data_IF_316313282910
#
_entry.id   IF_316313282910
#
_cell.length_a   1.000
_cell.length_b   1.000
_cell.length_c   1.000
_cell.angle_alpha   90.00
_cell.angle_beta   90.00
_cell.angle_gamma   90.00
#
_symmetry.space_group_name_H-M   'P 1'
#
loop_
_entity.id
_entity.type
_entity.pdbx_description
1 polymer ?
#
# COMPACT_ATOMS: atom_id res chain seq x y z
N UNK A 1 -19.32 -3.60 -22.44
CA UNK A 1 -18.50 -2.57 -22.50
C UNK A 1 -17.07 -3.41 -21.60
N UNK A 2 -15.69 -3.10 -22.01
CA UNK A 2 -14.83 -3.52 -21.22
C UNK A 2 -14.65 -2.35 -20.02
N UNK A 3 -14.59 -2.88 -19.11
CA UNK A 3 -14.78 -1.85 -17.45
C UNK A 3 -13.05 -1.22 -17.95
N UNK A 4 -12.97 -0.08 -18.38
CA UNK A 4 -11.38 0.72 -18.44
C UNK A 4 -11.21 0.59 -17.36
N UNK A 5 -9.87 0.56 -16.71
CA UNK A 5 -9.36 -0.10 -15.45
C UNK A 5 -8.77 1.52 -14.88
N UNK A 6 -9.81 2.42 -14.30
CA UNK A 6 -9.16 3.53 -13.25
C UNK A 6 -7.86 3.31 -12.37
N UNK A 7 -7.28 3.57 -12.13
CA UNK A 7 -5.72 3.59 -11.39
C UNK A 7 -6.56 4.95 -10.18
N UNK A 8 -6.61 4.61 -9.04
CA UNK A 8 -6.90 5.26 -7.99
C UNK A 8 -5.23 6.06 -7.34
N UNK A 9 -5.28 7.22 -7.30
CA UNK A 9 -4.28 8.25 -7.19
C UNK A 9 -4.06 9.03 -6.08
N UNK A 10 -3.30 8.83 -4.74
CA UNK A 10 -3.51 9.34 -3.35
C UNK A 10 -2.83 10.43 -3.53
N UNK A 11 -2.85 11.67 -3.66
CA UNK A 11 -2.06 13.23 -3.39
C UNK A 11 -2.14 13.39 -2.16
N UNK A 12 -0.95 13.56 -1.58
CA UNK A 12 -0.77 14.72 0.11
C UNK A 12 0.01 15.46 -0.23
N UNK A 13 -0.33 16.97 -0.01
CA UNK A 13 0.01 18.43 -0.27
C UNK A 13 -0.92 19.25 0.79
N UNK A 14 -0.18 19.68 1.67
CA UNK A 14 -0.95 20.26 2.16
C UNK A 14 -1.27 22.06 1.81
N UNK A 15 -1.07 22.10 0.08
CA UNK A 15 -1.25 23.20 -0.71
C UNK A 15 -2.74 23.02 -1.39
N UNK A 16 -3.46 23.63 -1.32
CA UNK A 16 -4.58 23.26 -2.00
C UNK A 16 -4.83 23.35 -3.27
N UNK A 17 -4.01 24.48 -3.23
CA UNK A 17 -4.29 24.61 -4.84
C UNK A 17 -3.39 24.13 -5.56
N UNK A 18 -2.13 23.29 -4.84
CA UNK A 18 -1.30 22.18 -5.91
C UNK A 18 -2.68 21.31 -5.53
N UNK A 19 -3.21 20.47 -4.82
CA UNK A 19 -3.90 19.40 -4.80
C UNK A 19 -5.49 19.55 -6.07
N UNK A 20 -5.50 20.57 -6.52
CA UNK A 20 -7.01 20.98 -7.07
C UNK A 20 -6.06 21.39 -8.38
N UNK A 21 -5.04 21.29 -8.53
CA UNK A 21 -4.22 21.82 -9.76
C UNK A 21 -4.31 20.14 -9.99
N UNK A 22 -3.54 19.18 -9.35
CA UNK A 22 -3.39 17.95 -9.19
C UNK A 22 -4.33 17.32 -9.74
N UNK A 23 -5.35 17.34 -9.35
CA UNK A 23 -6.71 16.75 -9.31
C UNK A 23 -7.08 16.70 -11.09
N UNK A 24 -7.34 18.15 -11.59
CA UNK A 24 -7.77 18.42 -12.88
C UNK A 24 -6.84 18.01 -13.98
N UNK A 25 -5.13 17.77 -13.34
CA UNK A 25 -4.36 17.58 -14.40
C UNK A 25 -5.01 15.22 -14.77
N UNK A 26 -4.72 15.23 -13.46
CA UNK A 26 -4.49 13.49 -13.22
C UNK A 26 -6.16 12.80 -13.78
N UNK A 27 -7.05 13.74 -13.38
CA UNK A 27 -8.44 13.41 -13.14
C UNK A 27 -8.79 13.56 -14.84
N UNK A 28 -8.66 14.12 -15.57
CA UNK A 28 -8.34 14.89 -17.00
C UNK A 28 -7.74 12.90 -18.05
N UNK A 29 -6.68 12.56 -17.52
CA UNK A 29 -5.81 11.46 -17.62
C UNK A 29 -6.54 10.25 -17.36
N UNK A 30 -7.61 10.05 -16.66
CA UNK A 30 -8.33 9.03 -16.15
C UNK A 30 -7.83 8.44 -15.48
N UNK A 31 -7.26 9.26 -14.26
CA UNK A 31 -7.31 8.46 -13.08
C UNK A 31 -8.52 9.02 -11.82
N UNK A 32 -8.60 8.28 -10.81
CA UNK A 32 -9.56 8.50 -9.84
C UNK A 32 -8.69 9.28 -8.57
N UNK A 33 -8.50 10.43 -8.56
CA UNK A 33 -7.77 11.35 -7.41
C UNK A 33 -8.85 11.56 -5.90
N UNK A 34 -7.88 11.56 -5.39
CA UNK A 34 -8.16 12.01 -4.20
C UNK A 34 -7.13 12.95 -3.20
N UNK A 35 -7.35 13.67 -2.25
CA UNK A 35 -6.30 14.59 -1.94
C UNK A 35 -6.28 14.56 -0.21
N UNK A 36 -5.40 14.51 0.11
CA UNK A 36 -4.83 14.53 2.14
C UNK A 36 -4.21 15.61 1.94
N UNK A 37 -4.36 16.57 3.26
CA UNK A 37 -3.48 17.50 3.29
C UNK A 37 -2.43 17.86 4.61
N UNK A 38 -2.42 16.17 5.14
CA UNK A 38 -1.39 15.75 6.37
C UNK A 38 -1.38 14.41 5.87
N UNK A 39 -0.13 13.55 6.61
CA UNK A 39 -0.63 12.11 6.49
C UNK A 39 -1.23 11.52 7.10
N UNK A 40 -2.02 12.09 8.85
CA UNK A 40 -3.18 11.59 9.34
C UNK A 40 -3.88 11.58 8.18
N UNK A 41 -4.50 12.09 7.71
CA UNK A 41 -5.51 12.29 6.74
C UNK A 41 -5.22 11.03 5.59
N UNK A 42 -4.45 11.53 4.80
CA UNK A 42 -3.69 10.51 4.34
C UNK A 42 -3.95 8.99 4.46
N UNK A 43 -3.66 8.70 5.68
CA UNK A 43 -3.89 7.16 6.44
C UNK A 43 -5.22 7.13 6.83
N UNK A 44 -6.20 7.81 6.99
CA UNK A 44 -7.80 7.68 6.86
C UNK A 44 -7.98 7.13 5.58
N UNK A 45 -7.76 8.08 4.82
CA UNK A 45 -8.40 7.81 3.31
C UNK A 45 -8.01 6.22 2.56
N UNK A 46 -6.58 6.09 2.91
CA UNK A 46 -6.34 4.70 2.79
C UNK A 46 -6.99 3.30 3.50
N UNK A 47 -7.36 3.92 4.22
CA UNK A 47 -8.01 2.97 5.47
C UNK A 47 -9.51 2.66 4.79
N UNK A 48 -10.05 3.36 4.23
CA UNK A 48 -11.20 3.60 3.39
C UNK A 48 -11.19 2.88 2.08
N UNK A 49 -9.80 3.34 1.75
CA UNK A 49 -9.48 2.60 0.23
C UNK A 49 -7.93 2.90 -0.44
N UNK A 50 -7.67 1.66 -0.73
CA UNK A 50 -5.99 1.85 -0.69
C UNK A 50 -5.65 2.52 -2.21
N UNK A 51 -5.22 3.08 -2.29
CA UNK A 51 -4.57 4.18 -4.05
C UNK A 51 -3.89 2.63 -4.83
N UNK A 52 -3.78 3.26 -5.65
CA UNK A 52 -2.40 2.54 -6.97
C UNK A 52 -1.00 3.20 -6.88
N UNK A 53 -1.44 3.95 -6.58
CA UNK A 53 0.04 5.13 -6.43
C UNK A 53 -0.16 6.22 -5.49
N UNK A 54 0.78 7.27 -4.85
CA UNK A 54 0.74 7.98 -3.93
C UNK A 54 1.70 8.73 -4.14
N UNK A 55 1.30 9.99 -4.22
CA UNK A 55 2.73 11.18 -4.33
C UNK A 55 2.40 11.92 -3.18
N UNK A 56 3.49 12.49 -2.79
CA UNK A 56 3.90 12.92 -0.94
C UNK A 56 4.09 14.22 -0.90
N UNK A 57 4.48 15.01 -0.49
CA UNK A 57 4.95 15.94 -0.39
C UNK A 57 5.57 15.19 1.02
N UNK A 58 7.08 15.96 0.93
CA UNK A 58 7.78 15.72 1.85
C UNK A 58 7.37 16.62 3.67
N UNK A 59 7.01 17.77 2.96
CA UNK A 59 7.71 18.81 4.49
C UNK A 59 5.66 19.57 4.56
N UNK A 60 5.15 18.85 5.61
CA UNK A 60 3.75 19.35 5.68
C UNK A 60 3.31 19.47 7.15
N UNK A 61 2.51 20.05 7.87
CA UNK A 61 2.35 20.54 9.17
C UNK A 61 1.71 18.65 9.49
N UNK A 62 1.98 18.66 10.78
CA UNK A 62 1.01 17.55 11.67
C UNK A 62 2.32 16.17 11.59
N UNK A 63 1.34 15.35 10.48
CA UNK A 63 2.37 14.81 9.87
C UNK A 63 3.39 14.42 8.90
N UNK A 64 4.31 14.89 8.48
CA UNK A 64 4.92 14.60 7.52
C UNK A 64 5.07 13.41 7.13
N UNK A 65 5.88 14.06 5.40
CA UNK A 65 5.88 12.64 4.38
C UNK A 65 7.04 12.03 4.79
N UNK A 66 8.08 12.10 5.50
CA UNK A 66 9.08 10.99 5.96
C UNK A 66 8.29 10.54 7.06
N UNK A 67 7.38 10.59 7.62
CA UNK A 67 6.84 9.55 8.96
C UNK A 67 6.00 8.73 8.27
N UNK A 68 4.49 9.58 7.48
CA UNK A 68 3.25 9.13 6.58
C UNK A 68 4.30 7.79 6.00
N UNK A 69 5.41 7.86 5.11
CA UNK A 69 6.52 7.08 4.27
C UNK A 69 7.33 5.74 4.83
N UNK A 70 7.24 6.01 6.05
CA UNK A 70 7.63 4.92 6.92
C UNK A 70 6.51 3.88 7.56
N UNK A 71 5.60 4.48 7.69
CA UNK A 71 4.39 3.95 7.94
C UNK A 71 4.00 2.68 6.46
N UNK A 72 3.72 3.72 5.80
CA UNK A 72 3.46 3.25 4.17
C UNK A 72 4.12 2.32 4.19
N UNK A 73 5.41 2.34 3.86
CA UNK A 73 6.43 1.27 3.25
C UNK A 73 6.10 0.21 4.46
N UNK A 74 6.17 0.44 5.59
CA UNK A 74 6.47 -0.87 6.67
C UNK A 74 4.84 -2.06 6.50
N UNK A 75 3.55 -0.83 5.95
CA UNK A 75 2.25 -1.61 5.65
C UNK A 75 1.82 -2.08 4.53
N UNK A 76 2.14 -1.33 3.37
CA UNK A 76 1.88 -1.40 2.45
C UNK A 76 3.03 -1.17 0.96
N UNK A 77 4.03 -2.23 1.65
CA UNK A 77 5.43 -1.77 0.54
C UNK A 77 5.34 -2.19 -0.99
N UNK A 78 3.97 -2.70 -1.45
CA UNK A 78 4.01 -2.91 -2.51
C UNK A 78 3.28 -1.88 -3.69
N UNK A 79 2.75 -1.05 -2.72
CA UNK A 79 1.87 0.63 -3.33
C UNK A 79 3.46 1.21 -3.88
N UNK A 80 3.35 1.87 -5.11
CA UNK A 80 4.17 2.35 -5.65
C UNK A 80 4.15 4.03 -4.72
N UNK A 81 5.29 4.84 -4.82
CA UNK A 81 5.39 6.14 -4.08
C UNK A 81 6.95 7.46 -4.57
N UNK A 82 6.12 8.04 -4.87
CA UNK A 82 6.73 9.06 -5.43
C UNK A 82 6.51 10.39 -4.86
N UNK A 83 7.94 10.45 -3.80
CA UNK A 83 7.97 11.68 -2.97
C UNK A 83 8.70 12.89 -3.68
N UNK A 84 7.87 14.17 -3.67
CA UNK A 84 8.19 15.22 -3.67
C UNK A 84 8.52 16.45 -2.52
N UNK A 85 9.53 17.84 -2.49
CA UNK A 85 9.59 18.37 -2.08
C UNK A 85 9.88 20.33 -2.56
N UNK A 86 9.68 20.90 -2.47
CA UNK A 86 10.52 22.20 -2.80
C UNK A 86 12.00 22.59 -2.40
N UNK A 87 11.99 22.15 -1.13
CA UNK A 87 13.16 22.54 -0.23
C UNK A 87 14.29 22.07 -0.18
N UNK A 88 14.76 20.61 -0.70
CA UNK A 88 15.86 19.93 -1.45
C UNK A 88 16.09 20.60 -2.55
N UNK A 89 17.09 21.89 -3.01
CA UNK A 89 16.78 22.12 -4.58
C UNK A 89 18.26 21.71 -4.41
N UNK A 90 18.43 20.75 -5.62
CA UNK A 90 20.19 20.45 -5.53
C UNK A 90 20.55 18.96 -5.26
N UNK A 91 19.46 18.11 -4.57
CA UNK A 91 19.57 17.03 -3.81
C UNK A 91 19.06 16.08 -4.96
N UNK A 92 19.95 14.64 -4.96
CA UNK A 92 19.08 14.13 -6.40
C UNK A 92 17.50 13.27 -5.15
N UNK A 93 18.49 12.70 -4.01
CA UNK A 93 17.56 12.11 -2.69
C UNK A 93 17.73 12.64 -1.73
N UNK A 94 16.69 13.27 -1.04
CA UNK A 94 17.15 14.00 0.75
C UNK A 94 17.51 12.42 1.10
N UNK A 95 18.16 12.72 2.39
CA UNK A 95 18.49 11.04 3.54
C UNK A 95 17.20 11.06 4.15
N UNK A 96 17.15 9.84 4.21
CA UNK A 96 15.89 8.91 5.07
C UNK A 96 14.50 8.79 3.59
N UNK A 97 14.53 9.51 2.82
CA UNK A 97 13.04 9.26 2.29
C UNK A 97 13.18 7.46 1.39
N UNK A 98 11.97 7.41 2.03
CA UNK A 98 11.36 5.97 1.79
C UNK A 98 10.83 6.26 0.42
N UNK A 99 11.06 5.79 -0.87
CA UNK A 99 10.26 6.63 -1.97
C UNK A 99 10.45 5.65 -3.39
N UNK A 100 9.65 5.75 -4.08
CA UNK A 100 10.30 4.93 -5.72
C UNK A 100 10.83 5.67 -6.58
N UNK A 101 10.79 6.79 -6.28
CA UNK A 101 10.90 8.50 -6.87
C UNK A 101 10.98 9.41 -6.01
N UNK A 102 11.63 10.82 -6.19
CA UNK A 102 11.68 11.54 -5.58
C UNK A 102 11.81 12.64 -7.00
N UNK A 103 10.94 13.70 -6.71
CA UNK A 103 10.92 14.81 -7.56
C UNK A 103 10.57 15.95 -7.26
N UNK A 104 11.85 17.05 -7.50
CA UNK A 104 11.46 18.58 -7.30
C UNK A 104 10.44 19.24 -7.57
N UNK A 105 9.95 19.88 -6.31
CA UNK A 105 8.91 20.89 -6.97
C UNK A 105 9.54 22.03 -7.51
N UNK A 106 8.87 22.66 -8.56
CA UNK A 106 9.83 24.20 -9.00
C UNK A 106 10.80 24.04 -9.63
N UNK A 107 11.46 22.66 -10.10
CA UNK A 107 12.56 22.45 -10.89
C UNK A 107 12.18 22.85 -12.73
N UNK A 108 11.26 23.43 -12.81
CA UNK A 108 11.39 23.76 -14.20
C UNK A 108 10.90 22.47 -14.87
N UNK A 109 11.01 21.21 -14.34
CA UNK A 109 10.43 19.78 -14.96
C UNK A 109 9.22 20.26 -14.88
N UNK A 110 8.98 19.96 -16.19
CA UNK A 110 7.79 20.32 -17.16
C UNK A 110 6.60 18.73 -16.33
N UNK A 111 5.07 18.78 -16.22
CA UNK A 111 4.35 17.92 -15.67
C UNK A 111 4.47 16.41 -16.33
N UNK A 112 4.70 16.30 -17.42
CA UNK A 112 5.18 15.26 -18.42
C UNK A 112 6.35 14.67 -17.83
N UNK A 113 7.34 15.15 -16.86
CA UNK A 113 8.09 14.17 -16.37
C UNK A 113 7.64 13.22 -14.97
N UNK A 114 6.62 14.25 -14.64
CA UNK A 114 5.44 13.83 -13.40
C UNK A 114 4.81 12.59 -13.96
N UNK A 115 4.34 12.77 -15.16
CA UNK A 115 3.36 11.91 -15.83
C UNK A 115 3.80 10.13 -16.47
N UNK A 116 5.14 10.95 -16.89
CA UNK A 116 5.90 9.18 -17.01
C UNK A 116 6.19 8.65 -15.86
N UNK A 117 6.95 9.10 -14.93
CA UNK A 117 7.14 8.81 -13.94
C UNK A 117 6.32 8.03 -12.80
N UNK A 118 4.84 8.33 -13.18
CA UNK A 118 3.30 7.27 -12.62
C UNK A 118 3.41 6.26 -14.00
N UNK A 119 3.48 6.41 -14.83
CA UNK A 119 3.13 5.61 -15.95
C UNK A 119 4.11 4.40 -15.54
N UNK A 120 5.64 4.64 -15.37
CA UNK A 120 6.57 3.47 -15.46
C UNK A 120 6.29 3.06 -14.13
N UNK A 121 6.55 3.87 -12.56
CA UNK A 121 6.13 2.95 -11.57
C UNK A 121 4.65 1.74 -12.02
N UNK A 122 3.43 2.60 -12.03
CA UNK A 122 2.31 1.90 -12.16
C UNK A 122 2.61 0.63 -13.29
N UNK A 123 3.56 0.83 -14.29
CA UNK A 123 3.85 -0.56 -15.23
C UNK A 123 4.68 -1.51 -14.24
N UNK A 124 5.62 -1.01 -13.38
CA UNK A 124 6.63 -2.10 -12.94
C UNK A 124 5.99 -2.50 -11.23
N UNK A 125 4.43 -1.73 -10.90
CA UNK A 125 4.02 -2.19 -9.84
C UNK A 125 3.26 -3.58 -9.68
N UNK A 126 3.83 -4.64 -8.64
CA UNK A 126 3.10 -5.70 -8.38
C UNK A 126 1.58 -5.81 -8.31
N UNK A 127 1.20 -4.69 -8.18
CA UNK A 127 -0.39 -4.56 -8.05
C UNK A 127 -1.16 -4.61 -9.50
N UNK A 128 -0.41 -4.47 -9.90
CA UNK A 128 -0.97 -4.90 -12.02
C UNK A 128 -0.90 -6.12 -11.86
N UNK A 129 0.02 -6.59 -11.52
CA UNK A 129 0.16 -8.40 -11.91
C UNK A 129 -0.82 -9.14 -11.09
N UNK A 130 -1.62 -8.60 -9.84
CA UNK A 130 -2.27 -8.71 -8.46
C UNK A 130 -3.79 -8.62 -8.65
N UNK A 131 -3.95 -7.75 -9.97
CA UNK A 131 -5.38 -7.18 -9.89
C UNK A 131 -6.46 -8.63 -10.39
N UNK A 132 -6.09 -9.67 -11.18
CA UNK A 132 -6.37 -10.69 -10.45
C UNK A 132 -6.36 -10.49 -8.86
N UNK A 133 -7.51 -9.83 -8.20
CA UNK A 133 -7.32 -10.75 -6.79
C UNK A 133 -6.58 -11.64 -5.82
N UNK A 134 -5.63 -11.10 -5.08
CA UNK A 134 -4.58 -11.97 -4.69
C UNK A 134 -5.32 -13.08 -3.56
N UNK A 135 -5.33 -14.36 -4.55
CA UNK A 135 -6.27 -14.96 -4.32
C UNK A 135 -6.25 -15.79 -2.82
N UNK A 136 -5.35 -15.34 -1.66
CA UNK A 136 -5.06 -15.26 -0.76
C UNK A 136 -4.62 -14.27 -0.09
N UNK A 137 -4.78 -14.25 1.33
CA UNK A 137 -4.59 -13.59 2.33
C UNK A 137 -3.08 -13.64 2.81
N UNK A 138 -1.92 -12.48 2.77
CA UNK A 138 -0.82 -12.78 3.66
C UNK A 138 -0.86 -13.36 4.87
N UNK A 139 -0.41 -14.50 5.18
CA UNK A 139 0.08 -15.23 6.54
C UNK A 139 1.30 -14.90 7.01
N UNK A 140 1.63 -14.76 8.11
CA UNK A 140 2.59 -14.52 8.81
C UNK A 140 2.77 -15.31 10.48
N UNK A 141 3.69 -15.88 10.66
CA UNK A 141 3.78 -17.25 11.59
C UNK A 141 4.72 -16.49 12.67
N UNK A 142 4.78 -16.15 13.57
CA UNK A 142 5.09 -15.48 15.05
C UNK A 142 6.49 -16.83 15.04
N UNK A 143 7.57 -16.07 15.32
CA UNK A 143 8.94 -17.17 15.90
C UNK A 143 8.76 -17.41 17.46
N UNK A 144 7.37 -16.76 18.20
CA UNK A 144 7.31 -16.94 19.27
C UNK A 144 7.05 -18.49 19.96
N UNK A 145 7.26 -19.17 18.94
CA UNK A 145 7.04 -20.70 19.29
C UNK A 145 5.31 -21.23 19.99
N UNK A 146 4.27 -20.11 19.79
CA UNK A 146 2.46 -20.32 19.79
C UNK A 146 2.10 -21.31 18.83
N UNK A 147 1.13 -21.81 19.01
CA UNK A 147 0.48 -22.44 17.89
C UNK A 147 -0.65 -21.53 16.82
N UNK A 148 -0.29 -20.51 16.62
CA UNK A 148 -1.04 -19.76 16.15
C UNK A 148 -0.60 -18.93 14.81
N UNK A 149 -1.08 -18.49 13.79
CA UNK A 149 -0.99 -17.64 12.96
C UNK A 149 -1.59 -16.44 12.13
N UNK A 150 -1.23 -15.38 11.76
CA UNK A 150 -1.46 -13.71 11.81
C UNK A 150 -2.19 -13.94 10.45
N UNK A 151 -3.17 -13.43 10.10
CA UNK A 151 -3.92 -13.56 8.87
C UNK A 151 -4.07 -11.45 8.32
N UNK A 152 -3.34 -10.96 7.31
CA UNK A 152 -4.07 -9.51 7.55
C UNK A 152 -5.28 -9.54 5.60
N UNK A 153 -6.28 -8.96 7.04
CA UNK A 153 -7.31 -8.77 6.10
C UNK A 153 -7.14 -7.98 4.60
N UNK A 154 -7.36 -8.46 3.50
CA UNK A 154 -7.29 -8.01 2.10
C UNK A 154 -8.13 -6.76 1.66
N UNK A 155 -9.72 -6.67 3.08
CA UNK A 155 -10.48 -5.95 2.91
C UNK A 155 -10.28 -4.56 3.91
N UNK A 156 -10.05 -4.95 5.10
CA UNK A 156 -9.44 -3.82 5.97
C UNK A 156 -8.51 -3.06 6.13
N UNK A 157 -7.55 -4.55 5.74
CA UNK A 157 -6.03 -4.63 6.10
C UNK A 157 -5.80 -4.64 7.44
N UNK A 158 -6.79 -5.03 8.45
CA UNK A 158 -5.95 -5.65 9.91
C UNK A 158 -5.89 -6.87 9.82
N UNK A 159 -4.82 -7.08 10.78
CA UNK A 159 -4.32 -8.01 11.18
C UNK A 159 -5.23 -8.75 12.35
N UNK A 160 -5.04 -10.06 12.42
CA UNK A 160 -5.77 -10.70 13.80
C UNK A 160 -5.41 -11.73 13.27
N UNK A 161 -5.22 -12.98 14.54
CA UNK A 161 -4.88 -14.02 15.06
C UNK A 161 -5.58 -15.03 14.65
N UNK A 162 -5.08 -16.43 14.32
CA UNK A 162 -5.60 -17.36 14.11
C UNK A 162 -5.24 -18.76 14.87
N UNK A 163 -5.72 -19.76 15.47
CA UNK A 163 -5.20 -20.76 15.98
C UNK A 163 -5.06 -21.79 15.00
N UNK A 164 -3.92 -22.58 15.06
CA UNK A 164 -3.54 -23.81 14.23
C UNK A 164 -4.34 -25.03 14.58
N UNK A 165 -5.54 -25.29 13.66
CA UNK A 165 -6.82 -26.61 14.41
C UNK A 165 -5.44 -27.85 13.96
N UNK A 166 -5.60 -28.84 14.62
CA UNK A 166 -5.04 -29.68 14.87
C UNK A 166 -5.36 -30.99 13.06
N UNK A 167 -6.11 -30.22 12.83
CA UNK A 167 -6.89 -31.27 11.40
C UNK A 167 -6.54 -30.66 9.97
N UNK A 168 -5.79 -29.30 9.96
CA UNK A 168 -4.70 -29.06 9.09
C UNK A 168 -3.69 -30.14 8.03
N UNK A 169 -4.15 -30.86 7.49
CA UNK A 169 -3.29 -32.44 7.32
C UNK A 169 -2.70 -31.89 6.25
N UNK A 170 -1.68 -32.87 5.41
CA UNK A 170 -0.60 -32.76 4.77
C UNK A 170 -0.51 -32.42 3.16
N UNK A 171 -1.09 -31.10 3.02
CA UNK A 171 -1.69 -30.71 1.42
C UNK A 171 -1.65 -29.02 1.41
N UNK A 172 -1.10 -28.48 0.58
CA UNK A 172 -1.78 -27.17 0.03
C UNK A 172 -3.25 -26.66 0.30
N UNK A 173 -3.76 -26.49 0.84
CA UNK A 173 -4.96 -26.13 0.98
C UNK A 173 -5.55 -24.72 0.99
N UNK A 174 -6.41 -24.30 0.27
CA UNK A 174 -7.03 -22.72 0.19
C UNK A 174 -8.19 -23.06 1.32
N UNK A 175 -8.02 -21.64 2.36
CA UNK A 175 -8.89 -22.15 3.26
C UNK A 175 -9.07 -20.71 3.35
N UNK A 176 -10.65 -20.49 3.87
CA UNK A 176 -11.31 -19.38 3.93
C UNK A 176 -11.88 -19.13 5.49
N UNK A 177 -11.67 -17.97 5.97
CA UNK A 177 -12.29 -16.93 7.26
C UNK A 177 -12.92 -15.58 7.09
N UNK A 178 -13.52 -15.36 8.18
CA UNK A 178 -13.86 -14.10 8.31
C UNK A 178 -12.68 -13.48 8.92
N UNK A 179 -13.26 -12.07 8.39
CA UNK A 179 -12.28 -11.12 9.17
C UNK A 179 -13.24 -10.76 10.56
N UNK A 180 -12.72 -10.33 11.92
CA UNK A 180 -13.11 -10.43 13.12
C UNK A 180 -13.51 -8.64 12.81
N UNK A 181 -12.95 -7.61 12.14
CA UNK A 181 -13.00 -6.63 12.08
C UNK A 181 -13.86 -5.69 10.83
N UNK A 182 -13.97 -6.89 10.05
CA UNK A 182 -15.06 -6.13 8.60
C UNK A 182 -15.90 -7.49 8.65
N UNK A 183 -15.91 -8.41 8.56
CA UNK A 183 -17.28 -9.82 8.53
C UNK A 183 -16.96 -9.98 7.40
N UNK A 184 -15.72 -9.48 6.36
CA UNK A 184 -15.02 -9.92 5.09
C UNK A 184 -14.86 -11.54 4.97
N UNK A 185 -15.05 -11.85 3.89
CA UNK A 185 -14.55 -13.67 3.58
C UNK A 185 -13.07 -12.86 3.12
N UNK A 186 -12.01 -14.07 3.41
CA UNK A 186 -10.94 -13.95 3.07
C UNK A 186 -10.61 -15.41 2.87
N UNK A 187 -9.84 -15.62 1.79
CA UNK A 187 -9.04 -16.95 1.72
C UNK A 187 -7.95 -16.73 1.55
N UNK A 188 -7.25 -17.80 2.33
CA UNK A 188 -5.36 -17.78 3.20
C UNK A 188 -5.05 -19.43 2.03
N UNK A 189 -3.78 -19.71 2.38
CA UNK A 189 -2.72 -20.60 2.08
C UNK A 189 -1.70 -21.04 3.10
N UNK A 190 -1.96 -22.04 3.57
CA UNK A 190 -0.96 -22.49 4.34
C UNK A 190 -0.32 -23.75 3.83
N UNK A 191 1.05 -23.55 3.94
CA UNK A 191 2.03 -24.53 2.50
C UNK A 191 2.44 -25.44 4.46
N UNK A 192 2.28 -26.87 3.55
CA UNK A 192 2.56 -28.35 4.16
C UNK A 192 3.76 -27.46 4.98
N UNK A 193 4.85 -26.79 4.76
CA UNK A 193 6.35 -26.89 5.61
C UNK A 193 6.21 -26.00 6.72
N UNK A 194 5.20 -24.82 6.69
CA UNK A 194 4.52 -24.19 7.67
C UNK A 194 3.95 -24.95 8.57
N UNK A 195 2.80 -25.56 8.31
CA UNK A 195 1.69 -26.28 9.39
C UNK A 195 2.75 -27.30 10.19
N UNK A 196 4.19 -28.16 9.44
CA UNK A 196 5.29 -29.10 10.16
C UNK A 196 5.82 -28.08 11.04
N UNK A 197 6.34 -26.77 10.74
CA UNK A 197 7.34 -26.07 11.77
C UNK A 197 5.98 -25.44 12.98
N UNK A 198 5.15 -25.44 12.75
CA UNK A 198 4.53 -25.19 13.74
C UNK A 198 3.35 -26.01 14.44
N UNK A 199 3.04 -27.49 14.20
CA UNK A 199 3.33 -28.60 15.42
C UNK A 199 4.56 -28.81 16.20
N UNK A 200 6.00 -28.50 15.94
CA UNK A 200 7.01 -29.02 16.56
C UNK A 200 6.93 -27.92 17.26
N UNK A 201 6.45 -26.93 17.21
CA UNK A 201 6.12 -25.85 18.14
C UNK A 201 5.23 -26.13 19.56
N UNK A 202 4.55 -26.77 19.10
CA UNK A 202 3.10 -27.45 20.20
C UNK A 202 3.28 -28.15 20.89
N UNK A 203 4.15 -29.14 20.50
CA UNK A 203 4.78 -30.18 21.21
C UNK A 203 5.59 -29.97 22.47
#
# INVERSE_FOLDING_TARGET
>A
MPRTFEYRMLIIDDDAVLCEIADQLFSSLGYTVRCADDGFEALVMMKEALPDIIICDLNMPRMSGFELLSVVRRRFPQIPVIAMSGEYVGVEWPEGVIADAYLQKGSGKSPEVLVAKIKELLERSPLRANIVKAPSAPVWIPQDGKPYFVLTCTACLRSFSLPISKQDGNKKFELKTKCEFCDSEIAYVLDAGVLQHLRRAAE
#
